data_IF_971859964147
#
_entry.id   IF_971859964147
#
_cell.length_a   1.000
_cell.length_b   1.000
_cell.length_c   1.000
_cell.angle_alpha   90.00
_cell.angle_beta   90.00
_cell.angle_gamma   90.00
#
_symmetry.space_group_name_H-M   'P 1'
#
loop_
_entity.id
_entity.type
_entity.pdbx_description
1 polymer ?
#
# COMPACT_ATOMS: atom_id res chain seq x y z
N UNK A 1 46.42 -13.18 3.71
CA UNK A 1 46.15 -12.41 4.10
C UNK A 1 44.95 -11.59 3.69
N UNK A 2 43.74 -12.04 3.70
CA UNK A 2 42.55 -11.03 2.90
C UNK A 2 42.14 -10.23 3.43
N UNK A 3 42.37 -8.94 3.19
CA UNK A 3 41.65 -7.44 3.49
C UNK A 3 40.29 -7.35 3.44
N UNK A 4 39.67 -7.49 4.41
CA UNK A 4 37.98 -7.41 3.98
C UNK A 4 37.58 -6.25 4.08
N UNK A 5 37.44 -5.95 2.85
CA UNK A 5 36.52 -4.29 2.70
C UNK A 5 35.60 -4.12 3.40
N UNK A 6 35.47 -3.27 4.58
CA UNK A 6 34.19 -2.94 5.07
C UNK A 6 33.15 -2.38 4.72
N UNK A 7 31.90 -2.88 3.78
CA UNK A 7 30.90 -2.35 3.58
C UNK A 7 30.27 -1.07 4.07
N UNK A 8 30.90 0.19 3.64
CA UNK A 8 30.36 1.12 4.01
C UNK A 8 28.78 1.32 3.77
N UNK A 9 27.86 0.74 4.83
CA UNK A 9 26.90 1.03 4.82
C UNK A 9 26.12 2.62 4.51
N UNK A 10 26.28 2.71 3.72
CA UNK A 10 25.06 3.77 3.10
C UNK A 10 23.57 3.99 4.35
N UNK A 11 23.69 5.35 5.07
CA UNK A 11 22.65 5.63 5.43
C UNK A 11 21.62 6.02 4.74
N UNK A 12 20.42 5.38 4.54
CA UNK A 12 19.52 4.96 3.35
C UNK A 12 18.75 6.73 4.10
N UNK A 13 19.27 7.99 3.46
CA UNK A 13 18.26 9.20 3.36
C UNK A 13 17.25 8.86 3.70
N UNK A 14 15.85 9.06 4.30
CA UNK A 14 14.34 8.86 4.32
C UNK A 14 13.62 10.17 4.49
N UNK A 15 13.53 10.09 3.26
CA UNK A 15 12.57 11.16 3.06
C UNK A 15 11.47 10.53 3.36
N UNK A 16 10.48 11.89 3.47
CA UNK A 16 9.13 11.86 4.39
C UNK A 16 8.09 11.57 3.30
N UNK A 17 6.88 10.82 3.71
CA UNK A 17 5.73 10.68 2.63
C UNK A 17 5.48 11.84 1.93
N UNK A 18 5.09 12.98 2.33
CA UNK A 18 4.95 14.50 1.94
C UNK A 18 6.05 14.78 1.05
N UNK A 19 6.72 14.55 1.16
CA UNK A 19 7.55 14.82 0.26
C UNK A 19 7.96 14.32 -1.21
N UNK A 20 7.57 12.85 -1.22
CA UNK A 20 7.75 11.90 -1.61
C UNK A 20 6.54 12.08 -3.13
N UNK A 21 5.55 12.83 -2.34
CA UNK A 21 3.70 12.75 -3.03
C UNK A 21 4.19 13.82 -3.58
N UNK A 22 4.84 15.05 -2.99
CA UNK A 22 5.27 16.33 -3.66
C UNK A 22 5.92 16.11 -5.29
N UNK A 23 7.17 15.47 -4.78
CA UNK A 23 7.94 15.30 -5.52
C UNK A 23 7.49 14.47 -6.90
N UNK A 24 6.25 13.61 -7.15
CA UNK A 24 5.42 12.84 -7.49
C UNK A 24 4.54 13.47 -8.49
N UNK A 25 4.23 14.65 -7.71
CA UNK A 25 3.81 15.63 -8.26
C UNK A 25 4.12 15.87 -9.60
N UNK A 26 5.37 16.90 -9.02
CA UNK A 26 6.16 17.66 -9.78
C UNK A 26 6.32 16.88 -10.89
N UNK A 27 6.74 15.50 -10.86
CA UNK A 27 7.82 14.53 -12.16
C UNK A 27 6.14 14.54 -12.66
N UNK A 28 5.00 14.13 -12.21
CA UNK A 28 3.87 14.24 -13.78
C UNK A 28 3.55 15.78 -14.38
N UNK A 29 4.10 17.19 -13.98
CA UNK A 29 3.85 18.22 -14.76
C UNK A 29 5.03 18.45 -15.74
N UNK A 30 6.20 17.51 -15.15
CA UNK A 30 7.06 18.56 -15.84
C UNK A 30 8.10 17.26 -16.27
N UNK A 31 7.91 16.01 -15.87
CA UNK A 31 8.65 14.65 -15.96
C UNK A 31 9.12 14.44 -15.32
N UNK A 32 9.76 13.02 -15.14
CA UNK A 32 10.48 12.50 -14.14
C UNK A 32 12.01 12.93 -13.77
N UNK A 33 12.55 12.99 -15.82
CA UNK A 33 14.03 13.42 -15.30
C UNK A 33 14.00 14.96 -15.13
N UNK A 34 13.13 15.97 -15.22
CA UNK A 34 13.68 16.58 -14.99
C UNK A 34 12.94 17.23 -13.65
N UNK A 35 11.91 16.75 -13.07
CA UNK A 35 11.59 16.60 -11.52
C UNK A 35 12.88 16.11 -10.73
N UNK A 36 13.68 14.88 -11.20
CA UNK A 36 14.95 14.59 -10.20
C UNK A 36 16.45 15.15 -10.39
N UNK A 37 15.98 16.09 -11.48
CA UNK A 37 17.03 17.06 -11.34
C UNK A 37 16.88 18.24 -10.59
N UNK A 38 16.16 18.80 -10.59
CA UNK A 38 15.61 19.95 -10.01
C UNK A 38 15.20 19.81 -8.10
N UNK A 39 14.90 18.40 -8.10
CA UNK A 39 14.90 18.02 -6.37
C UNK A 39 16.12 17.19 -6.21
N UNK A 40 17.52 17.71 -6.89
CA UNK A 40 18.74 16.21 -6.97
C UNK A 40 18.72 15.52 -6.49
N UNK A 41 17.62 14.64 -7.25
CA UNK A 41 17.22 13.37 -6.66
C UNK A 41 17.71 12.13 -8.06
N UNK A 42 17.92 10.87 -7.21
CA UNK A 42 18.20 10.35 -8.89
C UNK A 42 16.66 10.05 -9.36
N UNK A 43 16.29 9.72 -10.89
CA UNK A 43 15.69 9.67 -11.46
C UNK A 43 14.79 8.33 -11.09
N UNK A 44 15.75 7.20 -11.02
CA UNK A 44 15.22 5.71 -10.28
C UNK A 44 14.34 5.55 -9.06
N UNK A 45 14.83 7.03 -7.90
CA UNK A 45 14.19 7.14 -7.16
C UNK A 45 12.48 7.26 -6.95
N UNK A 46 12.19 8.34 -7.95
CA UNK A 46 11.25 8.69 -9.02
C UNK A 46 10.11 7.21 -8.85
N UNK A 47 10.94 6.73 -10.04
CA UNK A 47 10.36 5.46 -10.56
C UNK A 47 9.57 4.24 -9.34
N UNK A 48 10.75 4.24 -8.59
CA UNK A 48 10.44 3.32 -7.35
C UNK A 48 8.92 3.52 -6.43
N UNK A 49 9.17 5.37 -5.96
CA UNK A 49 8.27 5.91 -5.21
C UNK A 49 7.11 6.12 -5.78
N UNK A 50 6.77 6.04 -7.22
CA UNK A 50 6.06 5.81 -7.88
C UNK A 50 5.00 4.56 -8.48
N UNK A 51 6.14 3.47 -8.29
CA UNK A 51 5.58 1.88 -8.19
C UNK A 51 5.32 1.60 -6.61
N UNK A 52 5.75 2.13 -5.72
CA UNK A 52 4.81 1.69 -4.73
C UNK A 52 3.86 2.20 -4.48
N UNK A 53 4.10 3.63 -4.82
CA UNK A 53 2.34 4.43 -4.28
C UNK A 53 1.26 4.03 -5.29
N UNK A 54 1.82 3.34 -6.75
CA UNK A 54 0.76 2.39 -7.08
C UNK A 54 0.39 1.08 -6.33
N UNK A 55 1.22 0.67 -5.91
CA UNK A 55 1.05 -1.27 -5.24
C UNK A 55 0.21 -0.52 -4.23
N UNK A 56 0.54 0.82 -3.38
CA UNK A 56 -0.16 0.74 -1.94
C UNK A 56 -2.05 0.90 -2.33
N UNK A 57 -1.89 2.04 -3.67
CA UNK A 57 -3.23 1.94 -4.19
C UNK A 57 -4.19 0.94 -4.03
N UNK A 58 -3.38 -0.17 -5.35
CA UNK A 58 -3.89 -1.50 -5.59
C UNK A 58 -4.20 -2.81 -4.18
N UNK A 59 -3.28 -2.19 -3.15
CA UNK A 59 -3.19 -3.21 -2.23
C UNK A 59 -4.88 -2.24 -1.48
N UNK A 60 -5.02 -1.28 -1.44
CA UNK A 60 -6.42 -0.35 -0.44
C UNK A 60 -7.39 -0.55 -1.13
N UNK A 61 -7.42 -0.55 -2.45
CA UNK A 61 -8.63 -1.02 -2.80
C UNK A 61 -8.97 -2.68 -2.89
N UNK A 62 -8.06 -3.66 -2.76
CA UNK A 62 -7.94 -5.43 -2.41
C UNK A 62 -8.43 -4.92 -0.93
N UNK A 63 -8.40 -4.08 -0.39
CA UNK A 63 -8.81 -4.28 1.23
C UNK A 63 -9.98 -3.91 1.48
N UNK A 64 -10.33 -2.89 0.75
CA UNK A 64 -11.89 -2.47 0.52
C UNK A 64 -12.31 -3.83 -0.03
N UNK A 65 -12.37 -3.97 -1.39
CA UNK A 65 -13.00 -5.29 -1.58
C UNK A 65 -13.36 -6.06 -0.77
N UNK A 66 -12.30 -6.41 0.14
CA UNK A 66 -12.08 -8.03 1.29
C UNK A 66 -13.01 -7.32 2.22
N UNK A 67 -13.04 -6.16 2.83
CA UNK A 67 -14.01 -5.55 3.88
C UNK A 67 -15.36 -5.57 3.48
N UNK A 68 -15.57 -5.34 2.61
CA UNK A 68 -17.22 -5.71 1.69
C UNK A 68 -17.83 -6.92 1.81
N UNK A 69 -16.95 -7.92 1.40
CA UNK A 69 -17.66 -8.84 1.29
C UNK A 69 -17.76 -9.62 2.53
N UNK A 70 -16.50 -9.63 4.10
CA UNK A 70 -16.50 -9.62 5.06
C UNK A 70 -17.55 -9.31 5.70
N UNK A 71 -18.15 -8.21 5.45
CA UNK A 71 -19.50 -7.54 5.83
C UNK A 71 -20.83 -7.95 5.16
N UNK A 72 -20.93 -8.67 3.91
CA UNK A 72 -21.72 -9.54 3.18
C UNK A 72 -21.65 -10.59 4.03
N UNK A 73 -20.70 -11.43 4.21
CA UNK A 73 -20.55 -13.06 4.99
C UNK A 73 -21.55 -13.06 6.24
N UNK A 74 -20.79 -11.82 7.13
CA UNK A 74 -21.40 -11.82 8.51
C UNK A 74 -22.77 -11.70 8.49
N UNK A 75 -23.64 -10.90 7.68
CA UNK A 75 -24.91 -10.79 7.46
C UNK A 75 -25.61 -12.16 7.15
N UNK A 76 -24.57 -12.81 5.97
CA UNK A 76 -25.35 -13.87 5.84
C UNK A 76 -25.48 -14.95 7.26
N UNK A 77 -24.33 -14.61 7.79
CA UNK A 77 -23.79 -15.94 9.05
C UNK A 77 -25.15 -14.87 10.42
N UNK A 78 -25.30 -13.90 10.66
CA UNK A 78 -26.48 -13.94 11.09
C UNK A 78 -27.60 -14.31 10.92
N UNK A 79 -28.30 -14.07 9.89
CA UNK A 79 -29.35 -14.73 9.27
C UNK A 79 -29.53 -15.98 8.79
N UNK A 80 -28.62 -17.01 9.11
CA UNK A 80 -28.18 -18.44 9.17
C UNK A 80 -28.71 -18.66 10.66
N UNK A 81 -28.19 -18.09 11.53
CA UNK A 81 -28.40 -18.05 13.11
C UNK A 81 -29.55 -17.98 13.88
N UNK A 82 -29.99 -16.83 13.23
CA UNK A 82 -31.59 -16.79 13.36
C UNK A 82 -32.66 -17.73 13.38
N UNK A 83 -32.55 -18.34 11.49
CA UNK A 83 -33.07 -19.15 11.21
C UNK A 83 -32.53 -20.53 12.12
N UNK A 84 -31.55 -20.48 12.34
CA UNK A 84 -31.27 -22.05 13.23
C UNK A 84 -32.10 -22.03 14.63
N UNK A 85 -31.85 -20.86 15.13
CA UNK A 85 -32.57 -20.46 16.60
C UNK A 85 -34.13 -20.58 16.21
N UNK A 86 -34.77 -20.32 14.98
CA UNK A 86 -35.81 -20.02 14.90
C UNK A 86 -36.36 -21.67 14.60
N UNK A 87 -35.53 -22.20 14.38
CA UNK A 87 -35.74 -23.90 14.10
C UNK A 87 -36.06 -24.59 15.33
N UNK A 88 -35.01 -24.35 16.07
CA UNK A 88 -34.88 -25.38 17.60
C UNK A 88 -36.49 -24.66 18.54
N UNK A 89 -37.26 -24.15 18.34
CA UNK A 89 -38.38 -23.95 18.74
C UNK A 89 -39.93 -24.57 18.07
N UNK A 90 -39.45 -25.68 17.66
CA UNK A 90 -40.45 -26.56 16.87
C UNK A 90 -40.40 -28.20 17.34
N UNK A 91 -39.48 -28.44 18.05
CA UNK A 91 -39.62 -29.66 19.00
C UNK A 91 -39.95 -29.75 20.39
N UNK A 92 -40.85 -29.34 20.91
CA UNK A 92 -41.40 -29.95 22.03
C UNK A 92 -42.89 -30.27 22.12
#
# INVERSE_FOLDING_TARGET
MTRQVASMKKTRNRYSTEFKDEALALADRIGATTAARELHLQTSQLYQWRAKAQQRANTSEREQALADENARLKRQLAETAEELKGSGVFLE
#
